data_IF_848119636725
#
_entry.id   IF_848119636725
#
_cell.length_a   1.000
_cell.length_b   1.000
_cell.length_c   1.000
_cell.angle_alpha   90.00
_cell.angle_beta   90.00
_cell.angle_gamma   90.00
#
_symmetry.space_group_name_H-M   'P 1'
#
loop_
_entity.id
_entity.type
_entity.pdbx_description
1 polymer ?
#
# COMPACT_ATOMS: atom_id res chain seq x y z
N UNK A 1 -8.84 -14.08 21.09
CA UNK A 1 -8.77 -14.72 21.89
C UNK A 1 -8.30 -14.29 23.27
N UNK A 2 -7.62 -12.83 23.08
CA UNK A 2 -7.43 -12.53 24.67
C UNK A 2 -7.93 -11.23 24.66
N UNK A 3 -9.47 -10.99 24.14
CA UNK A 3 -10.43 -10.05 24.14
C UNK A 3 -10.11 -8.90 23.58
N UNK A 4 -9.17 -8.71 22.37
CA UNK A 4 -9.12 -7.59 21.83
C UNK A 4 -10.32 -7.25 20.67
N UNK A 5 -10.33 -5.85 20.96
CA UNK A 5 -11.94 -5.52 20.37
C UNK A 5 -11.84 -4.36 19.09
N UNK A 6 -10.44 -4.81 18.29
CA UNK A 6 -9.91 -4.08 17.05
C UNK A 6 -8.70 -4.43 17.07
N UNK A 7 -8.65 -3.77 16.11
CA UNK A 7 -6.65 -3.54 15.36
C UNK A 7 -6.76 -1.73 15.23
N UNK A 8 -5.72 -1.48 16.04
CA UNK A 8 -5.94 0.23 16.36
C UNK A 8 -5.14 0.44 15.62
N UNK A 9 -3.69 -0.15 14.87
CA UNK A 9 -3.18 0.19 13.50
C UNK A 9 -2.46 -1.04 12.68
N UNK A 10 -2.98 -1.44 12.15
CA UNK A 10 -2.11 -2.23 10.67
C UNK A 10 -1.37 -1.65 10.34
N UNK A 11 -0.03 -1.34 9.98
CA UNK A 11 1.05 -1.08 9.39
C UNK A 11 1.36 -1.98 7.79
N UNK A 12 0.93 -1.30 7.14
CA UNK A 12 0.86 -2.20 5.27
C UNK A 12 2.44 -2.08 5.17
N UNK A 13 3.63 -1.74 5.11
CA UNK A 13 4.35 -1.72 5.16
C UNK A 13 5.43 -2.99 5.40
N UNK A 14 4.60 -3.81 6.48
CA UNK A 14 5.44 -4.86 6.75
C UNK A 14 5.19 -6.18 6.31
N UNK A 15 3.58 -6.37 4.84
CA UNK A 15 3.79 -6.74 4.22
C UNK A 15 4.51 -7.09 2.67
N UNK A 16 5.20 -5.59 2.42
CA UNK A 16 6.07 -5.72 1.37
C UNK A 16 7.20 -6.22 2.04
N UNK A 17 7.58 -6.47 3.06
CA UNK A 17 9.15 -6.77 3.73
C UNK A 17 9.49 -8.43 3.49
N UNK A 18 8.28 -9.33 2.74
CA UNK A 18 8.20 -10.43 2.66
C UNK A 18 9.28 -10.96 1.16
N UNK A 19 10.20 -11.90 1.24
CA UNK A 19 11.31 -12.15 0.21
C UNK A 19 10.47 -12.39 -1.17
N UNK A 20 8.69 -13.13 -0.90
CA UNK A 20 8.33 -13.32 -2.18
C UNK A 20 7.96 -11.61 -3.44
N UNK A 21 7.61 -10.39 -2.53
CA UNK A 21 7.20 -9.76 -3.08
C UNK A 21 8.39 -8.13 -2.56
N UNK A 22 9.58 -8.58 -1.61
CA UNK A 22 10.55 -7.12 -1.72
C UNK A 22 10.98 -6.57 -3.47
N UNK A 23 11.20 -7.92 -4.08
CA UNK A 23 11.58 -7.77 -5.42
C UNK A 23 10.70 -6.75 -6.46
N UNK A 24 9.36 -6.79 -5.84
CA UNK A 24 8.22 -5.88 -6.67
C UNK A 24 8.19 -5.06 -6.50
N UNK A 25 8.32 -4.91 -5.13
CA UNK A 25 8.90 -3.22 -4.54
C UNK A 25 9.86 -2.49 -4.91
N UNK A 26 10.68 -2.99 -4.47
CA UNK A 26 12.47 -2.71 -5.30
C UNK A 26 12.05 -2.57 -6.68
N UNK A 27 11.08 -3.51 -7.69
CA UNK A 27 11.10 -2.94 -9.22
C UNK A 27 10.22 -1.58 -9.09
N UNK A 28 9.11 -1.62 -8.26
CA UNK A 28 7.74 -0.43 -8.00
C UNK A 28 8.94 0.74 -7.77
N UNK A 29 9.74 0.68 -6.94
CA UNK A 29 10.37 2.19 -6.57
C UNK A 29 11.31 2.67 -7.65
N UNK A 30 12.11 1.82 -8.06
CA UNK A 30 13.20 2.10 -9.58
C UNK A 30 12.33 2.32 -10.88
N UNK A 31 11.11 2.47 -10.88
CA UNK A 31 10.46 1.93 -12.22
C UNK A 31 10.55 3.75 -12.20
N UNK A 32 10.59 4.21 -14.02
CA UNK A 32 10.68 5.58 -14.26
C UNK A 32 9.54 5.81 -14.72
N UNK A 33 8.92 5.06 -15.22
CA UNK A 33 7.78 5.39 -16.00
C UNK A 33 5.93 5.31 -15.07
N UNK A 34 5.30 5.76 -15.00
CA UNK A 34 3.85 4.90 -14.74
C UNK A 34 3.86 3.66 -14.96
N UNK A 35 4.08 3.34 -16.02
CA UNK A 35 3.50 2.27 -16.83
C UNK A 35 4.34 1.10 -16.25
N UNK A 36 5.63 0.97 -16.12
CA UNK A 36 6.05 -0.09 -15.55
C UNK A 36 5.77 0.20 -13.67
N UNK A 37 5.47 0.83 -13.01
CA UNK A 37 5.27 1.27 -12.01
C UNK A 37 3.90 0.26 -11.33
N UNK A 38 2.65 0.64 -12.55
CA UNK A 38 1.89 -0.41 -12.52
C UNK A 38 1.97 -1.51 -12.58
N UNK A 39 2.52 -2.10 -13.41
CA UNK A 39 3.54 -3.52 -14.08
C UNK A 39 3.63 -3.59 -12.49
N UNK A 40 4.37 -3.31 -11.61
CA UNK A 40 5.09 -3.90 -10.81
C UNK A 40 3.84 -4.10 -9.41
N UNK A 41 2.97 -2.88 -9.33
CA UNK A 41 1.94 -2.97 -8.43
C UNK A 41 0.86 -4.26 -8.80
N UNK A 42 0.95 -4.92 -10.00
CA UNK A 42 -0.24 -5.34 -10.43
C UNK A 42 0.27 -6.56 -9.75
N UNK A 43 1.79 -6.98 -9.68
CA UNK A 43 2.06 -8.49 -8.79
C UNK A 43 1.80 -7.80 -7.27
N UNK A 44 1.99 -6.40 -7.18
CA UNK A 44 1.80 -6.92 -5.23
C UNK A 44 0.50 -6.60 -4.75
N UNK A 45 -0.84 -6.84 -5.71
CA UNK A 45 -1.87 -6.59 -5.53
C UNK A 45 -2.85 -8.00 -5.22
N UNK A 46 -2.48 -8.64 -5.64
CA UNK A 46 -2.83 -10.48 -5.44
C UNK A 46 -2.71 -10.42 -3.75
N UNK A 47 -0.77 -10.38 -3.50
CA UNK A 47 -0.79 -10.76 -2.40
C UNK A 47 -1.28 -9.56 -1.27
N UNK A 48 -0.72 -8.47 -1.40
CA UNK A 48 -1.72 -7.36 -0.06
C UNK A 48 -3.14 -7.81 -0.16
N UNK A 49 -4.34 -8.16 -1.44
CA UNK A 49 -5.36 -8.74 -1.41
C UNK A 49 -5.63 -9.63 -0.37
N UNK A 50 -4.99 -10.59 -0.46
CA UNK A 50 -4.60 -12.06 0.60
C UNK A 50 -4.71 -12.08 1.91
N UNK A 51 -3.82 -11.15 2.03
CA UNK A 51 -3.43 -10.68 3.46
C UNK A 51 -4.83 -10.03 3.84
N UNK A 52 -5.55 -8.62 3.26
CA UNK A 52 -6.47 -8.53 4.02
C UNK A 52 -7.78 -9.30 3.76
N UNK A 53 -7.64 -9.96 3.05
CA UNK A 53 -9.01 -11.36 3.30
C UNK A 53 -8.66 -11.93 4.78
N UNK A 54 -7.22 -12.31 4.81
CA UNK A 54 -7.17 -12.98 5.95
C UNK A 54 -7.17 -12.01 7.40
N UNK A 55 -7.20 -10.78 7.75
CA UNK A 55 -7.27 -10.00 8.47
C UNK A 55 -8.73 -9.47 8.83
N UNK A 56 -9.43 -8.94 7.55
CA UNK A 56 -10.80 -8.62 7.81
C UNK A 56 -11.52 -9.85 7.93
N UNK A 57 -11.42 -11.08 7.39
CA UNK A 57 -11.84 -12.33 8.00
C UNK A 57 -11.83 -12.86 9.55
N UNK A 58 -10.59 -12.98 9.78
CA UNK A 58 -10.55 -13.11 11.87
C UNK A 58 -11.37 -12.21 12.19
N UNK A 59 -11.24 -10.67 12.07
CA UNK A 59 -11.68 -9.08 12.81
C UNK A 59 -13.03 -9.06 12.48
N UNK A 60 -13.79 -10.39 11.88
CA UNK A 60 -15.17 -10.53 11.51
C UNK A 60 -16.26 -9.36 12.35
N UNK A 61 -16.69 -8.46 11.96
CA UNK A 61 -17.72 -7.31 12.71
C UNK A 61 -16.31 -6.69 13.65
N UNK A 62 -15.56 -6.50 13.74
CA UNK A 62 -14.49 -5.30 14.69
C UNK A 62 -13.72 -4.56 13.33
N UNK A 63 -13.64 -3.47 14.40
CA UNK A 63 -12.48 -2.59 13.35
C UNK A 63 -11.50 -2.08 13.06
N UNK A 64 -10.85 -2.19 12.31
CA UNK A 64 -9.82 -2.63 11.71
C UNK A 64 -8.57 -1.67 10.96
N UNK A 65 -8.17 -0.25 11.86
CA UNK A 65 -7.22 0.76 11.20
C UNK A 65 -6.48 0.19 10.18
N UNK A 66 -6.07 0.40 9.14
CA UNK A 66 -5.48 0.29 8.14
C UNK A 66 -4.69 1.50 7.63
N UNK A 67 -3.41 2.05 8.42
CA UNK A 67 -2.52 2.91 7.57
C UNK A 67 -2.17 1.98 6.39
N UNK A 68 -2.09 3.15 5.33
CA UNK A 68 -1.65 3.19 4.06
C UNK A 68 -0.03 3.28 4.34
N UNK A 69 0.64 3.40 3.19
CA UNK A 69 1.84 2.90 2.79
C UNK A 69 2.55 4.50 3.72
N UNK A 70 3.35 4.42 4.47
CA UNK A 70 4.40 5.46 5.38
C UNK A 70 5.21 5.91 4.94
N UNK A 71 5.89 4.57 5.01
CA UNK A 71 7.53 5.19 5.56
C UNK A 71 8.11 5.29 4.06
N UNK A 72 9.23 6.13 4.11
CA UNK A 72 10.20 6.55 2.60
C UNK A 72 10.50 5.32 1.87
N UNK A 73 10.53 5.59 0.12
CA UNK A 73 10.66 4.52 -0.40
C UNK A 73 11.91 4.01 -0.42
N UNK A 74 13.18 4.91 0.16
CA UNK A 74 14.48 4.19 -0.29
C UNK A 74 14.84 2.95 1.79
N UNK A 75 13.58 3.02 2.59
CA UNK A 75 13.54 1.80 3.26
C UNK A 75 13.48 0.52 3.15
N UNK A 76 12.80 0.20 1.43
CA UNK A 76 13.05 -0.86 0.58
C UNK A 76 14.08 -1.29 -0.43
N UNK A 77 14.56 -0.40 -0.27
CA UNK A 77 16.11 -0.26 -1.46
C UNK A 77 16.78 -1.40 -0.99
N UNK A 78 17.50 -2.21 -1.98
CA UNK A 78 18.85 -3.31 -1.54
C UNK A 78 19.69 -2.15 -1.19
N UNK A 79 20.45 -3.14 -0.04
CA UNK A 79 21.47 -2.88 1.03
C UNK A 79 22.75 -3.59 0.18
N UNK A 80 22.52 -4.65 -0.31
CA UNK A 80 23.85 -5.29 -0.27
C UNK A 80 24.11 -5.61 -1.67
N UNK A 81 25.24 -5.42 -2.52
CA UNK A 81 25.66 -5.86 -3.70
C UNK A 81 25.02 -7.39 -4.18
N UNK A 82 24.74 -8.19 -3.58
CA UNK A 82 24.07 -9.47 -4.28
C UNK A 82 22.63 -8.64 -4.43
N UNK A 83 22.06 -8.26 -3.58
CA UNK A 83 20.48 -7.88 -3.86
C UNK A 83 20.46 -6.66 -4.70
N UNK A 84 20.61 -5.65 -5.04
CA UNK A 84 21.42 -5.08 -6.38
C UNK A 84 21.64 -5.22 -7.70
N UNK A 85 22.26 -6.48 -7.72
CA UNK A 85 22.79 -7.62 -8.87
C UNK A 85 21.16 -7.90 -9.71
N UNK A 86 20.27 -8.60 -8.21
CA UNK A 86 18.86 -9.37 -8.95
C UNK A 86 18.21 -8.13 -8.70
N UNK A 87 17.71 -6.87 -8.40
CA UNK A 87 17.26 -6.01 -8.82
C UNK A 87 17.68 -5.61 -10.19
N UNK A 88 18.82 -4.96 -10.31
CA UNK A 88 19.19 -4.75 -11.98
C UNK A 88 18.64 -5.47 -13.13
N UNK A 89 18.90 -7.33 -12.61
CA UNK A 89 18.26 -7.68 -13.41
C UNK A 89 17.13 -7.68 -13.64
N UNK A 90 16.02 -7.39 -12.78
CA UNK A 90 14.53 -7.45 -13.14
C UNK A 90 14.43 -6.74 -13.53
N UNK A 91 15.01 -5.04 -13.17
CA UNK A 91 14.39 -3.59 -13.79
C UNK A 91 15.50 -3.97 -15.35
N UNK A 92 15.86 -4.59 -15.46
CA UNK A 92 16.77 -4.56 -16.82
C UNK A 92 17.72 -3.06 -16.97
N UNK A 93 18.16 -2.82 -15.47
CA UNK A 93 19.17 -1.87 -15.60
C UNK A 93 20.51 -1.97 -15.56
N UNK A 94 21.19 -1.31 -16.02
CA UNK A 94 22.88 -1.91 -15.09
C UNK A 94 22.93 -1.74 -13.40
N UNK A 95 24.33 -2.35 -12.62
CA UNK A 95 24.14 -1.99 -11.49
C UNK A 95 24.55 -0.39 -11.21
N UNK A 96 25.31 0.14 -12.10
CA UNK A 96 25.63 1.67 -11.49
C UNK A 96 24.40 2.50 -11.88
N UNK A 97 23.76 2.32 -12.52
CA UNK A 97 21.72 2.85 -12.68
C UNK A 97 20.96 2.92 -11.37
N UNK A 98 21.47 1.44 -10.57
CA UNK A 98 20.70 1.20 -9.92
C UNK A 98 21.25 1.67 -8.51
N UNK A 99 22.62 1.63 -8.40
CA UNK A 99 23.22 2.43 -7.67
C UNK A 99 23.25 3.75 -7.54
N UNK A 100 23.03 4.73 -8.65
CA UNK A 100 22.30 5.76 -8.96
C UNK A 100 21.20 6.62 -8.27
N UNK A 101 19.99 5.43 -8.82
CA UNK A 101 18.73 5.67 -8.12
C UNK A 101 18.61 5.35 -6.38
N UNK A 102 19.37 4.72 -5.75
CA UNK A 102 19.26 4.67 -4.77
C UNK A 102 20.06 6.10 -3.73
N UNK A 103 20.93 6.43 -4.45
CA UNK A 103 21.38 7.42 -4.27
C UNK A 103 20.85 8.74 -4.05
N UNK A 104 19.96 9.11 -5.47
CA UNK A 104 19.12 9.63 -6.07
C UNK A 104 17.66 9.92 -4.64
N UNK A 105 17.19 8.38 -4.37
CA UNK A 105 16.06 8.28 -3.44
C UNK A 105 16.59 8.43 -1.79
N UNK A 106 17.88 8.96 -1.55
CA UNK A 106 18.40 8.51 -0.39
C UNK A 106 17.93 9.90 0.47
N UNK A 107 16.86 9.52 1.42
CA UNK A 107 16.41 11.25 2.44
C UNK A 107 17.20 11.36 3.13
N UNK A 108 17.75 12.66 3.19
CA UNK A 108 18.59 13.02 4.45
C UNK A 108 17.69 13.21 5.54
N UNK A 109 16.80 13.41 6.11
CA UNK A 109 15.69 13.72 6.82
C UNK A 109 14.45 12.50 6.40
N UNK A 110 14.25 11.13 7.19
CA UNK A 110 12.96 10.63 6.75
C UNK A 110 11.98 10.81 7.14
N UNK A 111 11.65 11.88 8.28
CA UNK A 111 10.93 12.55 8.98
C UNK A 111 10.06 13.33 7.89
N UNK A 112 10.53 14.08 7.14
CA UNK A 112 10.65 15.18 6.44
C UNK A 112 10.49 15.46 4.71
N UNK A 113 11.07 14.26 4.70
CA UNK A 113 10.89 12.97 2.86
C UNK A 113 10.13 13.49 2.58
N UNK A 114 9.84 12.42 1.06
CA UNK A 114 8.96 12.05 0.14
C UNK A 114 8.30 10.83 0.95
N UNK A 115 7.51 11.12 1.73
CA UNK A 115 6.60 9.64 2.69
C UNK A 115 5.37 10.02 2.58
N UNK A 116 4.14 9.45 3.24
CA UNK A 116 2.83 9.23 3.38
C UNK A 116 2.19 9.63 2.62
N UNK A 117 1.42 10.63 2.79
CA UNK A 117 0.52 11.13 2.12
C UNK A 117 1.12 12.05 0.97
N UNK A 118 2.08 12.68 1.08
CA UNK A 118 2.82 13.07 -0.08
C UNK A 118 3.23 11.90 -1.19
N UNK A 119 3.86 11.11 -0.83
CA UNK A 119 4.34 10.13 -1.76
C UNK A 119 2.87 9.48 -2.74
N UNK A 120 1.60 9.25 -2.17
CA UNK A 120 0.51 8.88 -2.74
C UNK A 120 0.19 10.20 -3.38
N UNK A 121 0.07 11.04 -3.41
CA UNK A 121 0.07 12.65 -3.91
C UNK A 121 0.74 12.37 -5.12
N UNK A 122 1.99 11.95 -5.15
CA UNK A 122 3.05 12.34 -6.06
C UNK A 122 2.99 11.02 -6.96
N UNK A 123 2.49 9.69 -6.58
CA UNK A 123 2.54 8.39 -7.01
C UNK A 123 1.07 7.64 -6.59
N UNK A 124 0.17 8.27 -6.99
CA UNK A 124 -1.38 7.84 -6.41
C UNK A 124 -1.33 6.62 -6.90
N UNK A 125 -0.99 6.04 -7.84
CA UNK A 125 -1.31 4.36 -8.18
C UNK A 125 -0.76 3.11 -7.20
N UNK A 126 0.12 3.84 -5.94
CA UNK A 126 0.49 3.01 -4.89
C UNK A 126 -0.47 2.79 -3.94
N UNK A 127 -1.14 3.93 -3.43
CA UNK A 127 -2.35 4.13 -2.83
C UNK A 127 -3.37 3.42 -3.57
N UNK A 128 -3.54 4.04 -5.08
CA UNK A 128 -4.78 3.21 -5.62
C UNK A 128 -4.52 1.93 -5.54
N UNK A 129 -3.72 0.67 -5.65
CA UNK A 129 -3.61 -0.66 -5.63
C UNK A 129 -3.30 -1.01 -4.11
N UNK A 130 -3.62 -0.26 -2.93
CA UNK A 130 -3.58 -0.78 -1.68
C UNK A 130 -4.88 -0.53 -1.56
N UNK A 131 -5.46 0.63 -1.66
CA UNK A 131 -7.50 0.46 -1.60
C UNK A 131 -7.81 -0.09 -2.27
N UNK A 132 -7.32 -0.12 -3.91
CA UNK A 132 -8.52 -1.89 -4.33
C UNK A 132 -7.86 -3.23 -3.61
N UNK A 133 -6.51 -3.19 -2.72
CA UNK A 133 -6.39 -4.46 -2.65
C UNK A 133 -7.40 -4.83 -1.35
N UNK A 134 -7.61 -3.70 -0.61
CA UNK A 134 -8.24 -3.53 0.67
C UNK A 134 -10.49 -3.78 0.72
N UNK A 135 -10.72 -3.03 -0.67
CA UNK A 135 -11.38 -3.18 -0.91
C UNK A 135 -12.19 -4.79 -1.60
N UNK A 136 -10.96 -4.59 -2.59
CA UNK A 136 -11.31 -6.06 -2.95
C UNK A 136 -11.37 -7.81 -2.06
N UNK A 137 -10.60 -7.53 -1.05
CA UNK A 137 -10.86 -8.63 -0.11
C UNK A 137 -12.23 -8.25 0.96
N UNK A 138 -12.59 -7.25 1.00
CA UNK A 138 -14.14 -7.34 1.37
C UNK A 138 -14.76 -7.87 0.58
N UNK A 139 -14.84 -7.29 -0.72
CA UNK A 139 -15.78 -8.22 -2.19
C UNK A 139 -15.68 -9.72 -1.78
N UNK A 140 -14.84 -10.40 -1.91
CA UNK A 140 -14.37 -11.49 -1.84
C UNK A 140 -14.90 -12.26 -0.57
N UNK A 141 -14.85 -11.74 0.75
CA UNK A 141 -15.36 -12.15 1.67
C UNK A 141 -17.24 -11.78 1.72
N UNK A 142 -17.40 -10.58 1.56
CA UNK A 142 -18.85 -10.81 0.97
C UNK A 142 -19.86 -12.11 0.10
N UNK A 143 -18.50 -11.74 -1.16
CA UNK A 143 -19.80 -12.70 -1.27
C UNK A 143 -19.71 -14.67 -1.37
N UNK A 144 -18.42 -14.65 -0.37
CA UNK A 144 -18.65 -15.59 0.39
C UNK A 144 -19.10 -15.68 1.65
N UNK A 145 -20.28 -14.78 1.68
CA UNK A 145 -20.93 -14.33 2.91
C UNK A 145 -20.60 -14.81 4.38
N UNK A 146 -18.91 -14.15 4.43
CA UNK A 146 -18.29 -14.13 5.53
C UNK A 146 -18.51 -13.05 6.15
N UNK A 147 -18.40 -12.93 7.62
CA UNK A 147 -18.64 -11.67 7.72
C UNK A 147 -17.34 -10.86 8.18
N UNK A 148 -17.25 -10.05 7.34
CA UNK A 148 -15.88 -9.26 7.58
C UNK A 148 -15.76 -8.08 8.10
N UNK A 149 -14.35 -8.06 8.75
CA UNK A 149 -14.02 -6.54 9.67
C UNK A 149 -15.26 -5.33 9.41
N UNK A 150 -14.61 -3.68 9.64
CA UNK A 150 -14.95 -2.91 9.52
C UNK A 150 -13.85 -2.19 9.28
N UNK A 151 -13.40 -1.65 7.85
CA UNK A 151 -12.25 -1.07 7.81
C UNK A 151 -12.25 0.72 8.16
N UNK A 152 -11.11 0.77 8.51
CA UNK A 152 -10.99 2.32 9.04
C UNK A 152 -9.73 2.44 7.93
N UNK A 153 -9.92 3.57 7.00
CA UNK A 153 -8.53 3.66 6.30
C UNK A 153 -7.74 4.97 6.72
N UNK A 154 -6.96 4.90 7.09
CA UNK A 154 -6.13 6.04 7.64
C UNK A 154 -4.77 6.13 6.63
N UNK A 155 -4.64 7.24 6.60
CA UNK A 155 -3.69 8.42 5.53
C UNK A 155 -2.94 9.05 6.32
N UNK A 156 -1.81 8.58 6.11
CA UNK A 156 -0.22 8.97 6.93
C UNK A 156 -0.04 9.97 6.49
N UNK A 157 0.51 11.19 7.51
CA UNK A 157 1.45 12.49 7.14
C UNK A 157 0.29 13.32 6.92
N UNK A 158 -0.77 13.58 7.04
CA UNK A 158 -1.41 14.72 6.45
C UNK A 158 -1.03 16.26 7.22
N UNK A 159 -0.64 17.24 6.69
CA UNK A 159 -0.63 17.89 7.33
C UNK A 159 -1.18 19.30 6.87
N UNK A 160 -2.21 19.14 5.68
CA UNK A 160 -3.09 20.20 4.84
C UNK A 160 -4.31 19.90 4.55
N UNK A 161 -5.52 20.91 4.88
CA UNK A 161 -7.42 20.07 4.58
C UNK A 161 -6.81 19.95 2.87
N UNK A 162 -6.14 20.06 1.93
CA UNK A 162 -5.75 20.08 0.60
C UNK A 162 -5.06 18.76 0.32
N UNK A 163 -4.67 18.11 1.47
CA UNK A 163 -4.00 17.20 1.02
C UNK A 163 -4.64 15.67 1.19
N UNK A 164 -5.32 15.66 2.43
CA UNK A 164 -6.65 15.04 2.92
C UNK A 164 -7.96 15.19 1.79
N UNK A 165 -8.16 16.21 1.36
CA UNK A 165 -9.44 16.29 0.43
C UNK A 165 -9.02 14.83 -0.83
N UNK A 166 -7.72 15.31 -1.57
CA UNK A 166 -7.18 14.54 -2.49
C UNK A 166 -6.82 13.20 -2.37
N UNK A 167 -6.32 13.22 -1.15
CA UNK A 167 -6.20 11.13 -0.67
C UNK A 167 -7.43 10.65 -0.33
N UNK A 168 -8.64 11.24 0.42
CA UNK A 168 -9.83 10.74 0.50
C UNK A 168 -10.79 10.50 -0.33
N UNK A 169 -10.58 11.73 -1.47
CA UNK A 169 -11.50 11.56 -2.79
C UNK A 169 -10.96 10.48 -3.43
N UNK A 170 -9.39 9.92 -3.54
CA UNK A 170 -8.63 8.78 -4.28
C UNK A 170 -9.76 7.70 -3.35
N UNK A 171 -9.42 7.41 -2.57
CA UNK A 171 -9.95 6.40 -1.33
C UNK A 171 -11.43 6.05 -1.80
N UNK A 172 -12.54 7.18 -1.65
CA UNK A 172 -13.77 6.61 -2.11
C UNK A 172 -13.85 6.33 -3.50
N UNK A 173 -13.42 7.07 -4.59
CA UNK A 173 -13.16 6.43 -6.16
C UNK A 173 -13.28 5.06 -6.28
N UNK A 174 -11.75 4.52 -5.70
CA UNK A 174 -11.40 3.42 -5.76
C UNK A 174 -12.73 2.62 -5.04
N UNK A 175 -12.97 3.12 -4.07
CA UNK A 175 -13.82 2.23 -3.19
C UNK A 175 -14.98 1.98 -3.92
N UNK A 176 -15.64 3.04 -4.57
CA UNK A 176 -16.75 3.55 -5.45
C UNK A 176 -16.94 2.50 -6.41
N UNK A 177 -15.87 2.27 -7.13
CA UNK A 177 -14.82 1.61 -8.31
C UNK A 177 -15.38 0.37 -8.14
N UNK A 178 -14.69 -0.30 -7.29
CA UNK A 178 -14.96 -1.92 -6.50
C UNK A 178 -16.17 -2.52 -6.22
N UNK A 179 -16.86 -1.53 -5.64
CA UNK A 179 -18.21 -1.90 -4.67
C UNK A 179 -19.02 -2.29 -6.30
N UNK A 180 -19.33 -1.10 -7.33
CA UNK A 180 -19.93 -1.31 -8.10
C UNK A 180 -19.34 -2.53 -9.36
N UNK A 181 -18.57 -2.77 -9.66
CA UNK A 181 -17.81 -3.95 -10.32
C UNK A 181 -18.15 -5.39 -9.61
N UNK A 182 -18.22 -5.36 -8.17
CA UNK A 182 -18.69 -6.81 -7.28
C UNK A 182 -20.28 -6.30 -7.36
N UNK A 183 -20.85 -5.39 -7.56
CA UNK A 183 -22.25 -5.39 -6.93
C UNK A 183 -22.76 -5.69 -5.52
N UNK A 184 -21.60 -4.99 -4.38
CA UNK A 184 -21.83 -5.34 -3.28
C UNK A 184 -21.66 -3.65 -2.65
N UNK A 185 -22.05 -3.52 -1.58
CA UNK A 185 -21.99 -2.20 -0.68
C UNK A 185 -21.01 -2.68 0.93
N UNK A 186 -20.26 -1.68 0.82
CA UNK A 186 -19.00 -1.80 1.93
C UNK A 186 -18.87 -0.79 2.71
N UNK A 187 -19.40 -0.86 3.76
CA UNK A 187 -19.52 0.34 4.46
C UNK A 187 -17.95 0.41 5.35
N UNK A 188 -17.31 2.07 5.68
CA UNK A 188 -15.96 1.79 6.15
C UNK A 188 -15.74 3.65 6.63
N UNK A 189 -14.66 3.42 7.03
CA UNK A 189 -14.51 5.54 7.58
C UNK A 189 -12.88 5.60 6.16
N UNK A 190 -12.92 6.71 6.44
CA UNK A 190 -11.29 7.30 6.14
C UNK A 190 -11.08 8.71 6.79
N UNK A 191 -10.00 8.62 7.85
CA UNK A 191 -9.04 9.29 8.95
C UNK A 191 -7.81 9.48 8.20
N UNK A 192 -7.04 10.47 9.16
CA UNK A 192 -5.53 10.51 9.28
C UNK A 192 -5.36 10.80 10.42
N UNK A 193 -3.53 10.44 10.37
CA UNK A 193 -2.99 10.16 11.29
C UNK A 193 -2.37 11.80 11.25
N UNK A 194 -2.52 12.32 12.61
CA UNK A 194 -1.92 13.81 13.11
C UNK A 194 -0.32 13.90 13.44
#
# INVERSE_FOLDING_TARGET
DFGAEGIGLCRTEHMFFDEERILSVREMILSKTKEDRSRALDKLLPHQKKDFEEIFRIMGGLPVTVRLLDPPLHEFLPRTEKEINEVANVVSLSVKEVESRIDELHEQNPMLGHRGCRLGISFPEIYEMQCRAIFEALAELRKKKIKSAFPEIMIPLVSTEAEIKIMKDLVINIASEVQKQNKIKVEFMVGTMI
#
